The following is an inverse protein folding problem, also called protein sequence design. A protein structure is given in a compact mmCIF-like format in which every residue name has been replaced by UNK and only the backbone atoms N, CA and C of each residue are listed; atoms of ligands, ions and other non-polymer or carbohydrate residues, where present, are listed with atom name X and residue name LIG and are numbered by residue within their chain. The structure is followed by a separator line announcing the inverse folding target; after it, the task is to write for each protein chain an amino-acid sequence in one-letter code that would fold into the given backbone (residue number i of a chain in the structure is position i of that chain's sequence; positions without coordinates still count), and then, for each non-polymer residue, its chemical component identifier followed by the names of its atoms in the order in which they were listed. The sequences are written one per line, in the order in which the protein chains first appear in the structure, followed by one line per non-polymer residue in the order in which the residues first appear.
data_IF_113237200424
#
_entry.id   IF_113237200424
#
_cell.length_a   1.000
_cell.length_b   1.000
_cell.length_c   1.000
_cell.angle_alpha   90.00
_cell.angle_beta   90.00
_cell.angle_gamma   90.00
#
_symmetry.space_group_name_H-M   'P 1'
#
loop_
_entity.id
_entity.type
_entity.pdbx_description
1 polymer ?
#
# COMPACT_ATOMS: atom_id res chain seq x y z
N UNK A 1 14.45 -21.10 -1.53
CA UNK A 1 13.46 -19.71 -1.29
C UNK A 1 14.31 -18.10 -0.90
N UNK A 2 14.29 -17.55 -1.75
CA UNK A 2 15.51 -17.07 -1.61
C UNK A 2 14.54 -16.14 -1.00
N UNK A 3 14.89 -15.45 0.01
CA UNK A 3 13.68 -14.49 0.86
C UNK A 3 14.18 -13.11 -0.06
N UNK A 4 13.37 -12.63 -0.86
CA UNK A 4 13.04 -11.80 -1.41
C UNK A 4 12.55 -10.56 -0.49
N UNK A 5 13.49 -10.39 0.37
CA UNK A 5 13.03 -8.87 1.69
C UNK A 5 13.61 -7.96 0.83
N UNK A 6 14.64 -7.82 0.40
CA UNK A 6 15.35 -6.64 -0.50
C UNK A 6 14.95 -6.12 -1.53
N UNK A 7 13.66 -6.53 -2.19
CA UNK A 7 13.82 -6.14 -3.52
C UNK A 7 11.76 -5.05 -3.60
N UNK A 8 10.86 -6.12 -3.10
CA UNK A 8 9.47 -5.60 -2.70
C UNK A 8 9.18 -4.79 -1.57
N UNK A 9 10.34 -5.05 -0.46
CA UNK A 9 10.24 -3.76 0.66
C UNK A 9 10.49 -2.42 0.05
N UNK A 10 11.56 -2.43 -0.52
CA UNK A 10 12.14 -1.31 -1.20
C UNK A 10 11.02 -0.45 -2.21
N UNK A 11 9.82 -1.29 -2.71
CA UNK A 11 9.05 -0.53 -3.83
C UNK A 11 7.72 -0.26 -2.97
N UNK A 12 7.80 -0.48 -1.47
CA UNK A 12 6.33 -0.36 -0.59
C UNK A 12 6.68 1.82 -0.24
N UNK A 13 7.44 2.71 0.01
CA UNK A 13 8.02 3.53 0.40
C UNK A 13 7.43 4.16 -1.00
N UNK A 14 7.88 4.12 -2.46
CA UNK A 14 7.66 4.93 -3.46
C UNK A 14 6.10 4.53 -3.51
N UNK A 15 5.57 3.37 -3.71
CA UNK A 15 4.33 3.14 -4.21
C UNK A 15 3.46 3.68 -2.97
N UNK A 16 3.72 3.82 -1.76
CA UNK A 16 2.51 4.38 -0.43
C UNK A 16 2.87 6.21 -1.21
N UNK A 17 3.95 6.57 -1.50
CA UNK A 17 4.09 7.61 -1.74
C UNK A 17 2.74 8.06 -2.83
N UNK A 18 3.12 7.74 -4.10
CA UNK A 18 2.28 7.44 -5.35
C UNK A 18 1.01 7.66 -4.78
N UNK A 19 0.60 6.77 -3.73
CA UNK A 19 -1.00 6.32 -3.30
C UNK A 19 -1.15 7.58 -2.50
N UNK A 20 -0.35 7.97 -1.63
CA UNK A 20 -0.71 8.79 -0.73
C UNK A 20 -0.67 10.20 -1.81
N UNK A 21 -0.12 10.52 -2.59
CA UNK A 21 -0.21 11.76 -3.46
C UNK A 21 -1.02 12.12 -4.81
N UNK A 22 -1.55 10.83 -5.13
CA UNK A 22 -2.75 11.04 -6.35
C UNK A 22 -3.29 9.51 -6.67
N UNK A 23 -3.99 9.11 -5.12
CA UNK A 23 -4.78 8.14 -5.70
C UNK A 23 -6.15 8.10 -6.15
N UNK A 24 -6.01 7.88 -7.23
CA UNK A 24 -6.97 7.27 -8.00
C UNK A 24 -7.87 6.43 -6.96
N UNK A 25 -9.42 6.75 -6.94
CA UNK A 25 -10.02 5.99 -5.86
C UNK A 25 -10.34 4.71 -6.71
N UNK A 26 -9.29 2.86 -5.74
CA UNK A 26 -9.41 2.24 -6.60
C UNK A 26 -9.63 1.24 -4.94
N UNK A 27 -9.72 -0.19 -5.81
CA UNK A 27 -9.82 -1.64 -4.34
C UNK A 27 -9.50 -1.60 -3.62
N UNK A 28 -7.43 -0.67 -3.87
CA UNK A 28 -6.50 -0.77 -2.35
C UNK A 28 -6.99 0.29 -1.73
N UNK A 29 -8.14 1.68 -2.26
CA UNK A 29 -8.16 2.37 -1.10
C UNK A 29 -9.52 2.76 -1.07
N UNK A 30 -10.40 1.29 -0.75
CA UNK A 30 -11.74 1.19 -0.68
C UNK A 30 -12.85 2.18 -1.57
N UNK A 31 -12.23 2.32 -2.89
CA UNK A 31 -12.76 3.18 -3.69
C UNK A 31 -13.08 4.41 -3.54
N UNK A 32 -12.44 5.16 -2.91
CA UNK A 32 -11.82 6.41 -2.51
C UNK A 32 -10.64 6.82 -2.42
N UNK A 33 -10.56 7.96 -2.51
CA UNK A 33 -9.39 9.01 -2.85
C UNK A 33 -8.45 9.05 -1.46
N UNK A 34 -7.09 9.02 -1.70
CA UNK A 34 -6.93 9.12 0.07
C UNK A 34 -7.32 10.00 0.98
N UNK A 35 -7.24 11.35 0.46
CA UNK A 35 -8.28 11.91 1.35
C UNK A 35 -9.53 12.11 1.75
N UNK A 36 -9.82 11.12 1.40
CA UNK A 36 -11.27 10.90 2.06
C UNK A 36 -11.25 9.79 2.87
N UNK A 37 -10.52 8.60 3.21
CA UNK A 37 -9.96 8.12 3.92
C UNK A 37 -10.05 8.35 5.27
N UNK A 38 -10.77 7.47 6.30
CA UNK A 38 -10.46 7.72 7.76
C UNK A 38 -9.36 7.06 8.30
N UNK A 39 -8.50 7.43 9.05
CA UNK A 39 -7.28 7.23 9.64
C UNK A 39 -7.32 5.68 9.97
N UNK A 40 -8.13 5.24 9.92
CA UNK A 40 -8.09 3.45 10.11
C UNK A 40 -8.31 2.89 8.99
N UNK A 41 -8.76 3.18 8.01
CA UNK A 41 -8.84 3.20 6.52
C UNK A 41 -7.25 3.02 5.41
N UNK A 42 -6.69 4.38 5.97
CA UNK A 42 -5.13 4.50 5.65
C UNK A 42 -4.60 3.28 6.36
N UNK A 43 -4.45 3.43 7.30
CA UNK A 43 -3.84 2.24 8.09
C UNK A 43 -3.58 1.05 7.93
N UNK A 44 -4.75 0.35 7.25
CA UNK A 44 -5.26 -0.52 6.65
C UNK A 44 -4.59 -0.76 4.98
N UNK A 45 -4.26 0.50 4.32
CA UNK A 45 -4.40 0.44 3.04
C UNK A 45 -2.43 -0.23 3.41
N UNK A 46 -1.64 0.98 4.36
CA UNK A 46 -0.36 0.73 4.68
C UNK A 46 0.05 -0.60 5.03
N UNK A 47 -0.91 -1.09 5.83
CA UNK A 47 -0.80 -2.82 6.08
C UNK A 47 -0.66 -3.66 5.13
N UNK A 48 -1.54 -3.38 4.27
CA UNK A 48 -2.24 -4.65 2.95
C UNK A 48 -1.04 -4.60 2.00
N UNK A 49 -0.41 -2.85 1.75
CA UNK A 49 0.82 -2.80 0.79
C UNK A 49 1.87 -3.91 1.58
N UNK A 50 2.14 -3.49 2.74
CA UNK A 50 3.07 -4.27 3.08
C UNK A 50 3.28 -5.84 3.36
N UNK A 51 2.04 -6.32 3.46
CA UNK A 51 1.87 -7.71 3.46
C UNK A 51 2.35 -8.01 1.98
N UNK A 52 1.19 -7.44 1.00
CA UNK A 52 1.80 -7.55 -0.38
C UNK A 52 3.23 -7.93 -0.45
N UNK A 53 3.85 -6.87 -0.26
CA UNK A 53 5.44 -6.63 -0.32
C UNK A 53 6.16 -8.12 0.32
N UNK A 54 5.63 -8.55 1.53
CA UNK A 54 6.20 -9.84 2.44
C UNK A 54 6.09 -10.89 1.15
N UNK A 55 5.09 -10.80 0.28
CA UNK A 55 4.77 -12.01 -0.08
C UNK A 55 3.68 -12.77 0.36
N UNK A 56 2.90 -12.07 0.74
CA UNK A 56 1.37 -12.37 0.86
C UNK A 56 0.29 -12.62 -0.52
N UNK A 57 0.41 -13.34 -0.82
CA UNK A 57 -0.52 -13.81 -1.49
C UNK A 57 -0.16 -15.66 -1.85
#
# INVERSE_FOLDING_TARGET
MEAKGGEPATLIEPFLKEVQSNAAPGPATFNSTWGQLSTAQQAAVIIAVRAAAEGGC
#
